data_IF_703387110138
#
_entry.id   IF_703387110138
#
_cell.length_a   1.000
_cell.length_b   1.000
_cell.length_c   1.000
_cell.angle_alpha   90.00
_cell.angle_beta   90.00
_cell.angle_gamma   90.00
#
_symmetry.space_group_name_H-M   'P 1'
#
loop_
_entity.id
_entity.type
_entity.pdbx_description
1 polymer ?
#
# COMPACT_ATOMS: atom_id res chain seq x y z
N UNK A 1 -45.29 12.62 55.45
CA UNK A 1 -44.18 11.30 54.51
C UNK A 1 -45.04 11.87 53.30
N UNK A 2 -43.97 12.50 52.32
CA UNK A 2 -44.44 12.13 51.15
C UNK A 2 -43.38 11.49 50.47
N UNK A 3 -43.95 9.89 49.71
CA UNK A 3 -43.48 9.05 49.19
C UNK A 3 -42.32 9.86 48.04
N UNK A 4 -41.14 9.93 47.90
CA UNK A 4 -40.84 10.17 46.90
C UNK A 4 -40.62 8.48 45.34
N UNK A 5 -41.83 9.24 44.54
CA UNK A 5 -41.56 7.99 43.01
C UNK A 5 -40.36 8.12 43.08
N UNK A 6 -39.79 7.03 42.68
CA UNK A 6 -38.51 7.04 41.62
C UNK A 6 -38.60 7.40 40.53
N UNK A 7 -38.75 8.54 39.92
CA UNK A 7 -38.70 8.27 38.53
C UNK A 7 -37.50 7.69 37.66
N UNK A 8 -38.00 6.58 36.83
CA UNK A 8 -37.07 6.04 36.30
C UNK A 8 -37.37 6.07 34.48
N UNK A 9 -36.42 6.70 34.30
CA UNK A 9 -36.15 7.34 32.33
C UNK A 9 -35.58 5.86 31.50
N UNK A 10 -36.57 5.58 30.24
CA UNK A 10 -35.62 5.23 29.13
C UNK A 10 -34.79 5.40 28.60
N UNK A 11 -33.39 4.76 28.41
CA UNK A 11 -32.74 5.39 27.40
C UNK A 11 -33.33 5.56 26.40
N UNK A 12 -32.94 5.80 24.73
CA UNK A 12 -33.19 6.11 23.76
C UNK A 12 -32.59 5.67 22.97
N UNK A 13 -31.58 5.05 23.18
CA UNK A 13 -30.94 4.34 22.22
C UNK A 13 -30.93 2.63 22.42
N UNK A 14 -30.87 1.90 23.81
CA UNK A 14 -30.46 0.46 24.31
C UNK A 14 -32.16 0.38 24.67
N UNK A 15 -33.14 1.10 25.03
CA UNK A 15 -34.32 0.74 25.85
C UNK A 15 -34.78 0.50 26.99
N UNK A 16 -33.05 0.23 27.94
CA UNK A 16 -32.99 0.06 29.13
C UNK A 16 -33.40 1.37 30.02
N UNK A 17 -34.35 0.57 31.50
CA UNK A 17 -34.77 2.12 32.62
C UNK A 17 -33.24 2.46 33.35
N UNK A 18 -33.03 3.70 33.45
CA UNK A 18 -32.34 4.11 33.55
C UNK A 18 -32.55 5.36 35.25
N UNK A 19 -31.96 5.03 36.44
CA UNK A 19 -32.55 6.04 37.18
C UNK A 19 -32.34 7.94 36.94
N UNK A 20 -34.02 8.39 37.44
CA UNK A 20 -33.43 9.60 37.16
C UNK A 20 -32.31 10.30 38.27
N UNK A 21 -31.58 11.36 37.15
CA UNK A 21 -30.34 12.06 37.89
C UNK A 21 -29.37 11.13 37.42
N UNK A 22 -29.03 10.08 36.73
CA UNK A 22 -27.88 9.82 35.50
C UNK A 22 -27.77 9.94 34.18
N UNK A 23 -26.82 10.92 34.33
CA UNK A 23 -26.66 11.25 33.13
C UNK A 23 -26.03 10.40 31.98
N UNK A 24 -25.88 9.28 32.01
CA UNK A 24 -25.74 8.21 31.05
C UNK A 24 -26.37 6.88 31.44
N UNK A 25 -26.57 5.96 30.66
CA UNK A 25 -26.74 4.81 30.95
C UNK A 25 -25.48 3.45 30.81
N UNK A 26 -25.94 2.71 32.12
CA UNK A 26 -25.11 2.09 32.65
C UNK A 26 -25.17 1.01 31.48
N UNK A 27 -25.93 0.42 30.60
CA UNK A 27 -26.08 -0.75 29.81
C UNK A 27 -25.20 -0.62 28.56
N UNK A 28 -25.51 0.61 28.09
CA UNK A 28 -24.50 0.94 26.67
C UNK A 28 -23.76 2.45 26.62
N UNK A 29 -24.05 2.94 27.47
CA UNK A 29 -23.03 4.26 27.68
C UNK A 29 -23.62 5.79 27.17
N UNK A 30 -24.55 5.64 26.94
CA UNK A 30 -25.32 7.19 25.78
C UNK A 30 -25.97 8.31 26.82
N UNK A 31 -25.72 8.89 26.29
CA UNK A 31 -26.23 10.21 27.57
C UNK A 31 -27.72 10.39 27.81
N UNK A 32 -28.60 10.40 28.34
CA UNK A 32 -29.68 10.75 29.15
C UNK A 32 -30.63 11.67 29.18
N UNK A 33 -29.92 12.81 29.49
CA UNK A 33 -30.41 13.82 29.79
C UNK A 33 -30.67 15.57 28.35
N UNK A 34 -31.08 14.53 27.66
CA UNK A 34 -31.44 15.66 26.20
C UNK A 34 -33.23 16.05 25.91
N UNK A 35 -33.63 16.12 26.56
CA UNK A 35 -35.16 16.08 26.65
C UNK A 35 -35.58 17.72 26.43
N UNK A 36 -34.52 18.55 26.27
CA UNK A 36 -34.60 20.06 25.32
C UNK A 36 -34.12 20.20 24.33
N UNK A 37 -34.22 19.32 23.13
CA UNK A 37 -34.10 19.43 21.73
C UNK A 37 -34.89 18.83 20.74
N UNK A 38 -36.15 18.35 21.31
CA UNK A 38 -37.12 18.39 20.11
C UNK A 38 -38.33 19.61 20.10
N UNK A 39 -37.59 20.68 19.35
CA UNK A 39 -38.22 21.63 18.50
C UNK A 39 -37.61 22.07 17.48
N UNK A 40 -38.59 22.24 16.32
CA UNK A 40 -38.14 22.40 15.02
C UNK A 40 -37.22 21.27 14.20
N UNK A 41 -37.86 20.02 13.66
CA UNK A 41 -37.76 19.99 12.42
C UNK A 41 -38.52 19.96 11.42
N UNK A 42 -38.41 21.48 10.80
CA UNK A 42 -39.54 21.84 9.79
C UNK A 42 -38.86 23.03 8.54
N UNK A 43 -38.04 23.10 7.84
CA UNK A 43 -37.59 24.11 6.61
C UNK A 43 -35.91 24.85 7.10
N UNK A 44 -35.27 24.06 6.88
CA UNK A 44 -34.33 25.23 6.20
C UNK A 44 -32.46 24.97 6.17
N UNK A 45 -32.37 24.59 5.01
CA UNK A 45 -30.99 24.65 4.45
C UNK A 45 -29.73 25.32 5.43
N UNK A 46 -29.61 24.90 6.48
CA UNK A 46 -27.60 25.70 6.54
C UNK A 46 -27.02 24.59 7.01
N UNK A 47 -25.81 24.38 6.46
CA UNK A 47 -24.72 23.64 6.26
C UNK A 47 -23.79 23.70 7.16
N UNK A 48 -24.29 24.34 8.76
CA UNK A 48 -23.73 23.55 9.87
C UNK A 48 -23.40 22.24 9.75
N UNK A 49 -22.52 21.54 10.04
CA UNK A 49 -22.24 19.80 9.79
C UNK A 49 -21.91 20.32 11.60
N UNK A 50 -22.63 20.08 12.86
CA UNK A 50 -22.24 19.90 14.21
C UNK A 50 -21.97 18.68 14.13
N UNK A 51 -20.45 18.53 14.39
CA UNK A 51 -19.19 17.65 14.22
C UNK A 51 -19.83 16.47 15.59
N UNK A 52 -20.11 15.49 15.44
CA UNK A 52 -20.20 14.55 16.21
C UNK A 52 -19.73 14.49 17.63
N UNK A 53 -19.75 14.03 18.90
CA UNK A 53 -18.88 13.95 19.96
C UNK A 53 -17.97 13.18 20.11
N UNK A 54 -18.29 11.94 19.37
CA UNK A 54 -17.59 10.94 19.02
C UNK A 54 -16.44 11.20 18.09
N UNK A 55 -16.75 11.78 17.26
CA UNK A 55 -15.73 12.16 15.52
C UNK A 55 -14.79 13.09 16.49
N UNK A 56 -15.42 14.25 16.76
CA UNK A 56 -14.26 15.07 17.76
C UNK A 56 -13.49 13.99 18.73
N UNK A 57 -13.75 12.96 19.35
CA UNK A 57 -13.13 12.24 20.70
C UNK A 57 -11.89 11.54 19.62
N UNK A 58 -12.37 11.20 18.64
CA UNK A 58 -11.59 10.15 18.00
C UNK A 58 -10.53 11.01 17.08
N UNK A 59 -10.29 12.34 16.50
CA UNK A 59 -9.83 13.23 16.11
C UNK A 59 -8.37 13.60 17.11
N UNK A 60 -9.07 14.29 18.25
CA UNK A 60 -8.04 14.17 19.77
C UNK A 60 -7.17 13.00 19.36
N UNK A 61 -7.82 11.99 19.48
CA UNK A 61 -7.16 10.61 19.74
C UNK A 61 -5.85 10.76 18.49
N UNK A 62 -6.43 10.66 17.76
CA UNK A 62 -5.33 10.44 16.14
C UNK A 62 -4.23 11.34 16.35
N UNK A 63 -4.45 12.88 16.61
CA UNK A 63 -3.67 13.98 16.55
C UNK A 63 -2.51 13.71 17.66
N UNK A 64 -3.02 13.27 19.09
CA UNK A 64 -2.34 12.42 19.95
C UNK A 64 -1.08 11.43 19.66
N UNK A 65 -1.71 10.55 19.19
CA UNK A 65 -0.95 9.53 18.46
C UNK A 65 -0.03 9.93 17.54
N UNK A 66 -0.63 10.61 16.58
CA UNK A 66 0.63 11.77 15.77
C UNK A 66 1.70 12.55 16.08
N UNK A 67 1.54 13.29 17.50
CA UNK A 67 1.81 13.66 17.67
C UNK A 67 3.74 13.03 19.12
N UNK A 68 2.77 11.91 19.23
CA UNK A 68 4.30 10.81 19.54
C UNK A 68 4.51 10.70 18.83
N UNK A 69 4.59 10.30 17.05
CA UNK A 69 5.09 9.59 16.55
C UNK A 69 5.98 10.99 15.76
N UNK A 70 5.95 12.35 16.11
CA UNK A 70 6.75 13.46 15.70
C UNK A 70 6.13 13.97 14.78
N UNK A 71 4.93 14.06 14.82
CA UNK A 71 3.65 15.13 13.52
C UNK A 71 3.73 16.36 14.60
N UNK A 72 3.49 17.69 14.46
CA UNK A 72 3.40 18.73 15.03
C UNK A 72 2.03 19.37 14.40
N UNK A 73 1.09 20.16 14.65
CA UNK A 73 -0.08 20.55 14.65
C UNK A 73 0.09 22.32 13.90
N UNK A 74 -0.31 22.16 12.99
CA UNK A 74 -0.15 23.91 12.16
C UNK A 74 -1.56 24.64 12.79
N UNK A 75 -2.66 23.99 12.45
CA UNK A 75 -3.89 24.52 12.17
C UNK A 75 -4.74 23.58 12.48
N UNK A 76 -5.61 23.86 14.06
CA UNK A 76 -6.60 22.90 14.86
C UNK A 76 -7.79 23.77 14.90
N UNK A 77 -8.86 23.41 14.14
CA UNK A 77 -10.10 23.66 13.41
C UNK A 77 -10.89 22.52 14.69
N UNK A 78 -12.05 22.97 14.66
CA UNK A 78 -12.89 22.55 15.33
C UNK A 78 -13.36 20.87 14.44
N UNK A 79 -13.32 21.01 13.12
CA UNK A 79 -13.96 19.47 12.89
C UNK A 79 -12.24 19.42 11.46
N UNK A 80 -11.43 20.00 11.39
CA UNK A 80 -10.27 19.41 11.21
C UNK A 80 -9.10 19.97 11.50
N UNK A 81 -8.10 18.93 11.43
CA UNK A 81 -6.55 19.00 11.97
C UNK A 81 -5.26 19.10 10.86
N UNK A 82 -4.84 20.25 10.77
CA UNK A 82 -3.77 20.06 9.89
C UNK A 82 -2.12 20.07 10.43
N UNK A 83 -1.90 18.55 10.01
CA UNK A 83 -0.35 18.24 11.12
C UNK A 83 0.85 18.54 10.26
N UNK A 84 2.24 18.46 9.92
CA UNK A 84 3.33 18.67 9.57
C UNK A 84 4.11 17.80 10.24
N UNK A 85 4.97 16.58 9.50
CA UNK A 85 6.60 16.45 9.95
C UNK A 85 7.49 16.90 9.38
N UNK A 86 8.65 17.72 10.61
CA UNK A 86 9.73 18.14 10.41
C UNK A 86 10.73 16.82 10.44
N UNK A 87 11.12 16.75 9.55
CA UNK A 87 12.73 15.78 9.88
C UNK A 87 13.60 16.53 8.21
N UNK A 88 14.95 15.60 8.55
CA UNK A 88 15.81 16.25 8.26
C UNK A 88 16.20 15.60 6.65
N UNK A 89 14.76 14.54 5.88
CA UNK A 89 14.70 13.81 4.84
C UNK A 89 15.17 12.54 5.13
N UNK A 90 15.37 11.67 3.71
CA UNK A 90 15.48 10.37 3.93
C UNK A 90 17.16 10.41 4.02
N UNK A 91 17.06 9.50 4.96
CA UNK A 91 18.85 8.67 4.92
C UNK A 91 19.78 8.69 3.78
N UNK A 92 18.87 7.72 2.90
CA UNK A 92 19.43 7.27 1.25
C UNK A 92 19.77 8.72 0.20
N UNK A 93 18.67 9.63 0.47
CA UNK A 93 19.54 10.64 -0.25
C UNK A 93 20.25 11.39 0.06
N UNK A 94 20.44 11.70 1.60
CA UNK A 94 21.76 12.08 2.62
C UNK A 94 22.96 11.41 2.05
N UNK A 95 22.93 10.23 1.68
CA UNK A 95 24.29 9.29 1.30
C UNK A 95 24.35 9.78 -0.34
N UNK A 96 23.13 9.88 -0.98
CA UNK A 96 23.83 9.95 -2.18
C UNK A 96 24.22 12.12 -2.55
N UNK A 97 23.44 12.83 -1.78
CA UNK A 97 23.82 14.25 -1.26
C UNK A 97 25.45 14.20 -1.24
N UNK A 98 26.00 13.72 -0.10
CA UNK A 98 26.95 13.69 0.76
C UNK A 98 27.93 13.28 -0.96
N UNK A 99 28.05 12.05 -1.42
CA UNK A 99 28.97 11.43 -2.50
C UNK A 99 28.90 12.28 -3.91
N UNK A 100 28.23 12.95 -4.15
CA UNK A 100 27.98 13.93 -5.14
C UNK A 100 28.54 15.39 -4.72
N UNK A 101 28.48 16.24 -3.18
CA UNK A 101 28.90 17.24 -3.14
C UNK A 101 29.38 17.52 -1.69
N UNK A 102 30.31 16.46 -1.57
CA UNK A 102 31.03 16.33 -0.03
C UNK A 102 30.11 16.94 0.84
N UNK A 103 29.02 17.20 0.90
CA UNK A 103 27.98 17.24 2.07
C UNK A 103 27.64 18.90 1.92
N UNK A 104 27.56 19.37 1.11
CA UNK A 104 26.59 20.61 0.51
C UNK A 104 25.49 20.69 0.12
N UNK A 105 25.19 19.49 -0.60
CA UNK A 105 23.91 18.90 -0.80
C UNK A 105 23.48 18.11 -0.19
N UNK A 106 23.73 17.77 1.71
CA UNK A 106 22.85 17.58 2.97
C UNK A 106 22.35 18.41 3.07
N UNK A 107 23.05 19.58 3.19
CA UNK A 107 22.59 20.69 3.76
C UNK A 107 21.68 21.43 3.24
N UNK A 108 21.42 21.51 1.89
CA UNK A 108 20.58 21.91 1.29
C UNK A 108 19.64 21.09 1.24
N UNK A 109 19.36 19.80 1.27
CA UNK A 109 18.27 19.12 1.14
C UNK A 109 18.22 18.54 2.63
N UNK A 110 18.08 18.98 3.83
CA UNK A 110 18.12 18.79 5.02
C UNK A 110 17.08 20.30 5.35
N UNK A 111 17.48 21.55 4.57
CA UNK A 111 16.99 22.66 4.64
C UNK A 111 15.73 22.46 4.01
N UNK A 112 15.82 21.83 2.57
CA UNK A 112 14.37 21.45 1.59
C UNK A 112 13.34 20.72 2.47
N UNK A 113 13.78 19.90 3.01
CA UNK A 113 12.91 18.98 3.46
C UNK A 113 12.23 19.22 4.63
N UNK A 114 13.15 20.22 5.44
CA UNK A 114 12.67 20.77 7.17
C UNK A 114 11.77 21.95 6.92
N UNK A 115 11.80 22.83 5.56
CA UNK A 115 10.84 23.08 5.75
C UNK A 115 9.47 23.47 4.34
N UNK A 116 10.23 23.44 2.99
CA UNK A 116 9.29 23.31 1.97
C UNK A 116 8.82 21.86 1.55
N UNK A 117 9.40 20.90 2.01
CA UNK A 117 9.06 19.33 1.48
C UNK A 117 8.67 18.65 2.53
N UNK A 118 8.35 19.45 3.68
CA UNK A 118 7.84 18.60 4.74
C UNK A 118 6.44 18.38 4.51
N UNK A 119 5.99 16.61 4.74
CA UNK A 119 5.15 16.84 4.37
C UNK A 119 3.70 17.07 5.00
N UNK A 120 2.90 17.12 4.68
CA UNK A 120 1.18 17.91 5.14
C UNK A 120 0.07 16.89 5.09
N UNK A 121 -0.28 16.53 6.34
CA UNK A 121 -1.76 15.74 6.41
C UNK A 121 -3.16 16.62 7.23
N UNK A 122 -4.14 16.56 6.17
CA UNK A 122 -5.47 17.41 6.58
C UNK A 122 -6.34 16.24 7.26
N UNK A 123 -6.89 16.27 8.55
CA UNK A 123 -7.34 15.36 8.82
C UNK A 123 -8.88 16.08 9.32
N UNK A 124 -9.97 15.17 9.08
CA UNK A 124 -11.42 15.93 9.20
C UNK A 124 -11.96 15.00 10.34
N UNK A 125 -12.60 15.54 11.09
CA UNK A 125 -13.56 14.57 12.24
C UNK A 125 -14.01 13.43 11.57
N UNK A 126 -14.87 12.75 10.58
CA UNK A 126 -15.17 12.68 9.79
C UNK A 126 -14.49 11.20 9.88
N UNK A 127 -13.03 11.16 9.92
CA UNK A 127 -12.10 10.51 9.72
C UNK A 127 -11.46 10.31 8.38
N UNK A 128 -11.71 11.34 7.22
CA UNK A 128 -11.21 11.28 5.97
C UNK A 128 -10.02 12.23 6.37
N UNK A 129 -8.88 11.59 5.59
CA UNK A 129 -7.49 11.81 5.93
C UNK A 129 -7.07 12.12 4.11
N UNK A 130 -6.91 13.91 4.22
CA UNK A 130 -6.50 14.12 2.80
C UNK A 130 -4.50 14.53 2.99
N UNK A 131 -4.23 13.99 2.23
CA UNK A 131 -2.63 13.97 2.30
C UNK A 131 -2.14 15.06 1.07
N UNK A 132 -2.18 16.04 1.61
CA UNK A 132 -1.32 16.83 0.34
C UNK A 132 0.17 16.93 0.19
N UNK A 133 0.49 16.29 -0.95
CA UNK A 133 1.71 15.38 -1.47
C UNK A 133 2.09 16.74 -2.59
N UNK A 134 2.80 18.17 -1.73
CA UNK A 134 3.18 18.78 -2.71
C UNK A 134 4.49 18.69 -2.84
N UNK A 135 5.23 17.38 -2.50
CA UNK A 135 6.39 17.06 -2.81
C UNK A 135 6.54 16.14 -4.09
N UNK A 136 7.58 16.42 -4.50
CA UNK A 136 7.42 15.56 -5.92
C UNK A 136 7.67 13.87 -5.11
N UNK A 137 7.09 13.05 -5.22
CA UNK A 137 7.15 11.41 -4.63
C UNK A 137 8.09 11.43 -5.63
N UNK A 138 9.40 11.52 -5.60
CA UNK A 138 10.73 10.49 -5.71
C UNK A 138 10.54 9.37 -5.03
N UNK A 139 10.28 8.42 -6.01
CA UNK A 139 10.22 6.75 -5.38
C UNK A 139 11.84 6.57 -5.28
N UNK A 140 11.91 5.75 -3.99
CA UNK A 140 13.16 5.77 -3.39
C UNK A 140 14.28 4.97 -4.45
N UNK A 141 13.27 3.71 -5.19
CA UNK A 141 13.82 3.47 -6.48
C UNK A 141 14.52 4.16 -7.80
N UNK A 142 13.50 5.37 -7.92
CA UNK A 142 14.31 6.22 -8.85
C UNK A 142 15.34 6.55 -8.31
N UNK A 143 15.48 7.54 -7.23
CA UNK A 143 16.77 7.96 -6.16
C UNK A 143 17.99 6.88 -6.02
N UNK A 144 17.69 5.90 -5.75
CA UNK A 144 18.32 5.10 -5.70
C UNK A 144 19.04 4.16 -7.04
N UNK A 145 18.23 4.35 -8.10
CA UNK A 145 18.76 4.60 -9.15
C UNK A 145 19.64 5.95 -10.00
N UNK A 146 19.30 6.74 -9.53
CA UNK A 146 20.07 8.13 -9.56
C UNK A 146 21.41 8.14 -9.15
N UNK A 147 21.24 7.71 -7.82
CA UNK A 147 22.75 7.62 -6.97
C UNK A 147 23.26 6.55 -7.85
N UNK A 148 22.80 5.28 -8.26
CA UNK A 148 23.74 4.30 -8.46
C UNK A 148 24.33 4.89 -9.92
N UNK A 149 23.54 5.08 -10.71
CA UNK A 149 23.93 5.51 -12.12
C UNK A 149 25.23 6.90 -11.95
N UNK A 150 25.06 7.43 -11.01
CA UNK A 150 26.40 8.67 -10.88
C UNK A 150 27.43 8.10 -10.12
N UNK A 151 26.99 7.34 -8.97
CA UNK A 151 28.91 6.68 -8.83
C UNK A 151 29.08 6.05 -9.77
N UNK A 152 27.93 5.08 -10.81
CA UNK A 152 28.73 4.32 -11.72
C UNK A 152 29.52 5.44 -12.43
N UNK A 153 29.24 6.60 -13.23
CA UNK A 153 29.81 7.36 -13.48
C UNK A 153 30.73 8.12 -13.24
N UNK A 154 31.05 8.19 -11.23
CA UNK A 154 32.56 8.72 -11.09
C UNK A 154 33.22 7.53 -11.31
N UNK A 155 33.17 6.62 -10.63
CA UNK A 155 33.72 5.37 -11.15
C UNK A 155 34.59 4.91 -12.81
N UNK A 156 33.72 5.56 -13.70
CA UNK A 156 33.97 5.30 -14.99
C UNK A 156 35.60 6.32 -15.23
N UNK A 157 34.82 7.79 -15.10
CA UNK A 157 36.04 8.56 -14.94
C UNK A 157 36.82 7.98 -14.07
N UNK A 158 37.00 7.67 -12.97
CA UNK A 158 38.40 7.80 -12.27
C UNK A 158 38.57 6.55 -12.72
N UNK A 159 38.25 5.66 -13.66
CA UNK A 159 38.95 4.62 -14.30
C UNK A 159 39.52 4.91 -15.20
N UNK A 160 39.05 5.92 -16.28
CA UNK A 160 39.78 6.44 -17.32
C UNK A 160 40.86 6.77 -16.76
N UNK A 161 40.85 8.19 -15.82
CA UNK A 161 42.37 8.99 -15.25
C UNK A 161 43.13 7.97 -14.79
N UNK A 162 42.70 6.93 -14.01
CA UNK A 162 44.13 6.28 -13.47
C UNK A 162 44.43 5.51 -14.39
N UNK A 163 43.76 5.05 -16.09
CA UNK A 163 44.09 4.47 -17.16
C UNK A 163 45.46 5.06 -17.90
N UNK A 164 44.92 6.28 -18.29
CA UNK A 164 45.85 7.38 -18.51
C UNK A 164 46.80 8.24 -17.94
N UNK A 165 47.17 7.95 -16.55
CA UNK A 165 48.62 8.34 -15.51
C UNK A 165 48.87 6.66 -15.41
N UNK A 166 48.48 5.67 -15.54
CA UNK A 166 49.38 4.31 -15.75
C UNK A 166 49.65 4.36 -17.50
N UNK A 167 49.46 4.45 -18.03
CA UNK A 167 49.70 4.39 -19.32
C UNK A 167 49.25 3.09 -19.86
N UNK A 168 48.20 2.64 -19.63
CA UNK A 168 47.49 1.70 -19.47
C UNK A 168 47.60 1.36 -21.43
N UNK A 169 47.27 -0.01 -21.94
CA UNK A 169 46.76 -0.19 -23.47
C UNK A 169 45.61 0.24 -23.59
N UNK A 170 45.30 0.18 -25.19
CA UNK A 170 44.21 0.32 -25.29
C UNK A 170 43.38 -0.71 -25.29
N UNK A 171 43.67 -2.23 -24.70
CA UNK A 171 42.97 -3.30 -24.26
C UNK A 171 42.63 -3.36 -23.13
N UNK A 172 43.56 -2.42 -22.92
CA UNK A 172 42.99 -2.42 -21.06
C UNK A 172 41.90 -1.39 -20.80
N UNK A 173 42.17 0.13 -21.66
CA UNK A 173 40.82 0.62 -21.18
C UNK A 173 39.70 -0.07 -22.03
N UNK A 174 39.44 -0.81 -23.55
CA UNK A 174 38.68 -1.63 -23.28
C UNK A 174 37.71 -2.38 -22.65
N UNK A 175 38.74 -3.22 -21.87
CA UNK A 175 38.14 -3.80 -21.08
C UNK A 175 37.70 -3.46 -19.47
N UNK A 176 38.27 -2.42 -19.11
CA UNK A 176 37.56 -1.55 -18.16
C UNK A 176 36.62 -1.19 -18.63
N UNK A 177 36.20 -0.23 -19.27
CA UNK A 177 34.82 0.02 -19.76
C UNK A 177 33.53 -1.43 -20.22
N UNK A 178 34.36 -2.06 -20.47
CA UNK A 178 33.11 -3.18 -20.60
C UNK A 178 32.39 -3.74 -19.01
N UNK A 179 34.17 -3.66 -18.17
CA UNK A 179 33.70 -4.23 -16.97
C UNK A 179 32.86 -3.17 -15.86
N UNK A 180 32.81 -1.68 -16.47
CA UNK A 180 32.09 -0.99 -16.27
C UNK A 180 30.72 -1.02 -16.34
N UNK A 181 30.52 -1.35 -17.89
CA UNK A 181 29.26 -1.88 -18.11
C UNK A 181 28.66 -2.92 -17.46
N UNK A 182 29.17 -3.58 -17.34
CA UNK A 182 28.77 -4.90 -16.80
C UNK A 182 28.54 -4.48 -14.87
N UNK A 183 29.19 -3.98 -14.42
CA UNK A 183 29.06 -4.19 -13.33
C UNK A 183 27.72 -2.63 -12.59
N UNK A 184 27.32 -1.94 -13.77
CA UNK A 184 26.62 -0.76 -13.49
C UNK A 184 25.23 -1.48 -14.26
N UNK A 185 25.21 -2.28 -15.07
CA UNK A 185 23.80 -2.99 -15.27
C UNK A 185 23.65 -4.29 -14.27
N UNK A 186 25.19 -4.53 -13.61
CA UNK A 186 24.68 -5.86 -12.28
C UNK A 186 23.95 -4.85 -11.32
N UNK A 187 24.35 -3.74 -10.46
CA UNK A 187 23.81 -2.65 -9.61
C UNK A 187 23.28 -1.95 -10.16
N UNK A 188 22.37 -1.73 -11.60
CA UNK A 188 20.89 -1.47 -11.48
C UNK A 188 20.03 -2.78 -11.11
N UNK A 189 20.33 -4.05 -11.14
CA UNK A 189 19.38 -5.16 -11.48
C UNK A 189 19.23 -5.82 -9.80
N UNK A 190 20.61 -5.80 -9.40
CA UNK A 190 20.80 -6.34 -8.26
C UNK A 190 19.97 -6.13 -6.89
N UNK A 191 19.17 -4.74 -6.75
CA UNK A 191 18.46 -4.36 -5.37
C UNK A 191 17.24 -4.53 -6.01
N UNK A 192 16.74 -5.10 -6.93
CA UNK A 192 15.30 -6.08 -7.26
C UNK A 192 15.66 -7.35 -7.04
N UNK A 193 16.79 -8.09 -7.54
CA UNK A 193 16.87 -9.11 -7.64
C UNK A 193 17.19 -10.08 -6.30
N UNK A 194 18.09 -9.22 -5.22
CA UNK A 194 18.39 -9.78 -4.14
C UNK A 194 16.78 -9.30 -2.92
N UNK A 195 15.84 -8.66 -3.05
CA UNK A 195 14.30 -8.23 -2.34
C UNK A 195 13.95 -9.43 -2.55
N UNK A 196 13.43 -9.56 -4.25
CA UNK A 196 12.28 -10.25 -4.23
C UNK A 196 12.68 -11.70 -5.15
N UNK A 197 13.69 -12.03 -4.82
CA UNK A 197 13.95 -13.55 -5.77
C UNK A 197 14.01 -13.60 -7.13
N UNK A 198 15.13 -14.87 -7.95
CA UNK A 198 15.22 -14.73 -9.48
C UNK A 198 14.10 -15.95 -9.77
N UNK A 199 13.18 -15.48 -10.56
CA UNK A 199 12.08 -16.39 -10.87
C UNK A 199 12.92 -16.81 -12.05
N UNK A 200 12.23 -18.55 -12.74
CA UNK A 200 12.76 -18.68 -14.20
C UNK A 200 12.82 -18.29 -15.28
N UNK A 201 14.06 -18.66 -15.67
CA UNK A 201 14.52 -17.79 -16.97
C UNK A 201 13.60 -17.53 -17.88
N UNK A 202 12.25 -18.64 -18.01
CA UNK A 202 11.39 -18.39 -18.83
C UNK A 202 10.16 -17.84 -18.24
N UNK A 203 10.08 -17.04 -17.30
CA UNK A 203 9.37 -16.42 -17.04
C UNK A 203 9.51 -14.58 -17.68
N UNK A 204 8.78 -14.34 -18.67
CA UNK A 204 8.40 -13.26 -19.31
C UNK A 204 6.94 -12.70 -18.76
N UNK A 205 7.00 -11.53 -19.09
CA UNK A 205 5.24 -10.82 -18.98
C UNK A 205 4.97 -9.94 -17.94
N UNK A 206 3.89 -10.02 -17.26
CA UNK A 206 3.43 -9.37 -16.05
C UNK A 206 3.28 -10.09 -14.82
N UNK A 207 3.38 -9.99 -13.61
CA UNK A 207 2.73 -10.63 -12.76
C UNK A 207 2.50 -10.05 -11.95
N UNK A 208 1.19 -10.20 -10.88
CA UNK A 208 0.53 -9.43 -9.78
C UNK A 208 0.70 -10.25 -9.05
N UNK A 209 1.73 -9.57 -8.18
CA UNK A 209 1.55 -10.35 -6.50
C UNK A 209 0.51 -9.50 -5.63
N UNK A 210 0.28 -10.38 -4.51
CA UNK A 210 -0.54 -10.02 -3.36
C UNK A 210 -0.39 -10.47 -1.76
N UNK A 211 -0.12 -9.28 -0.94
CA UNK A 211 0.27 -9.76 0.16
C UNK A 211 -0.63 -9.35 1.18
N UNK A 212 -1.25 -10.09 1.99
CA UNK A 212 -2.23 -10.07 3.21
C UNK A 212 -1.72 -9.75 4.41
N UNK A 213 -2.39 -8.60 5.44
CA UNK A 213 -1.86 -8.68 6.78
C UNK A 213 -3.35 -8.51 7.29
N UNK A 214 -3.67 -9.30 8.33
CA UNK A 214 -4.62 -8.85 8.93
C UNK A 214 -4.58 -7.90 9.69
N UNK A 215 -5.70 -6.61 10.01
CA UNK A 215 -5.21 -5.60 10.80
C UNK A 215 -6.24 -5.62 11.75
N UNK A 216 -6.58 -4.43 12.62
CA UNK A 216 -7.35 -4.34 13.94
C UNK A 216 -7.85 -2.86 13.92
N UNK A 217 -8.85 -2.56 13.77
CA UNK A 217 -9.14 -1.09 13.93
C UNK A 217 -8.16 -0.07 13.06
N UNK A 218 -7.89 -0.45 11.92
CA UNK A 218 -7.47 1.09 11.29
C UNK A 218 -8.29 2.10 10.49
N UNK A 219 -7.56 3.38 10.60
CA UNK A 219 -8.14 4.19 10.86
C UNK A 219 -8.99 4.61 8.82
N UNK A 220 -8.89 3.70 8.09
CA UNK A 220 -9.34 3.69 7.21
C UNK A 220 -10.60 3.40 6.97
N UNK A 221 -11.29 3.60 6.36
CA UNK A 221 -12.79 2.73 5.92
C UNK A 221 -12.52 1.69 4.62
N UNK A 222 -13.14 0.85 4.54
CA UNK A 222 -13.34 -0.09 3.78
C UNK A 222 -13.34 0.11 2.39
N UNK A 223 -12.12 -0.55 1.52
CA UNK A 223 -11.61 0.00 0.33
C UNK A 223 -13.48 -0.60 -0.47
N UNK A 224 -14.14 -1.46 -0.06
CA UNK A 224 -15.00 -2.17 -1.02
C UNK A 224 -16.56 -1.46 -0.64
N UNK A 225 -16.99 -1.20 0.60
CA UNK A 225 -17.85 -1.16 0.94
C UNK A 225 -18.10 0.18 2.17
N UNK A 226 -16.99 1.37 1.90
CA UNK A 226 -16.80 2.29 2.75
C UNK A 226 -16.74 2.72 4.14
N UNK A 227 -17.72 1.12 4.56
CA UNK A 227 -17.36 1.52 6.06
C UNK A 227 -16.29 0.99 7.30
N UNK A 228 -16.78 1.81 8.73
CA UNK A 228 -15.47 1.69 9.66
C UNK A 228 -14.82 0.33 9.73
N UNK A 229 -14.03 -0.29 10.16
CA UNK A 229 -13.26 -1.48 9.72
C UNK A 229 -12.77 -1.87 11.54
N UNK A 230 -13.34 -2.78 12.00
CA UNK A 230 -13.09 -2.82 13.49
C UNK A 230 -12.16 -4.12 13.39
N UNK A 231 -12.50 -4.88 12.33
CA UNK A 231 -11.63 -6.15 12.14
C UNK A 231 -11.40 -6.17 10.52
N UNK A 232 -10.24 -6.66 9.88
CA UNK A 232 -10.30 -6.62 8.43
C UNK A 232 -8.63 -7.24 7.69
N UNK A 233 -8.76 -6.82 6.53
CA UNK A 233 -7.42 -7.42 5.77
C UNK A 233 -6.71 -5.96 5.12
N UNK A 234 -5.38 -5.78 5.23
CA UNK A 234 -4.33 -5.05 4.35
C UNK A 234 -3.97 -5.77 3.13
N UNK A 235 -4.13 -4.94 2.29
CA UNK A 235 -4.32 -5.85 0.94
C UNK A 235 -2.63 -5.13 0.19
N UNK A 236 -1.88 -5.31 0.16
CA UNK A 236 -0.38 -4.94 -0.70
C UNK A 236 -0.38 -5.46 -2.32
N UNK A 237 -1.02 -4.62 -3.02
CA UNK A 237 -0.41 -5.39 -4.31
C UNK A 237 0.33 -4.81 -5.62
N UNK A 238 1.26 -5.41 -6.32
CA UNK A 238 2.22 -4.83 -6.29
C UNK A 238 2.53 -5.85 -8.13
N UNK A 239 1.75 -4.50 -9.19
CA UNK A 239 1.73 -5.27 -10.40
C UNK A 239 3.32 -5.09 -10.83
N UNK A 240 4.25 -5.98 -11.47
CA UNK A 240 5.55 -6.47 -12.03
C UNK A 240 5.71 -6.61 -13.37
N UNK A 241 7.02 -6.28 -14.12
CA UNK A 241 7.37 -7.01 -15.05
C UNK A 241 8.35 -7.68 -15.19
N UNK A 242 8.33 -8.88 -15.68
CA UNK A 242 9.64 -9.72 -16.06
C UNK A 242 9.99 -9.48 -17.28
N UNK A 243 11.69 -10.28 -17.28
CA UNK A 243 12.02 -10.12 -18.68
C UNK A 243 13.29 -11.03 -18.08
N UNK A 244 12.68 -12.42 -18.41
CA UNK A 244 14.21 -13.98 -18.36
C UNK A 244 14.11 -13.90 -16.89
N UNK A 245 13.01 -14.04 -15.86
CA UNK A 245 12.80 -13.85 -14.94
C UNK A 245 13.44 -13.01 -13.82
N UNK A 246 14.00 -12.28 -14.84
CA UNK A 246 14.34 -10.63 -14.17
C UNK A 246 13.52 -9.53 -13.61
N UNK A 247 12.76 -9.31 -12.30
CA UNK A 247 12.20 -7.61 -12.53
C UNK A 247 12.80 -6.37 -13.26
N UNK A 248 11.78 -6.20 -14.33
CA UNK A 248 12.91 -4.96 -14.77
C UNK A 248 11.72 -3.77 -14.40
N UNK A 249 10.85 -3.63 -13.86
CA UNK A 249 10.01 -2.73 -13.02
C UNK A 249 8.75 -3.08 -12.53
N UNK A 250 8.20 -2.17 -11.87
CA UNK A 250 7.17 -1.63 -11.13
C UNK A 250 5.82 -1.09 -11.99
N UNK A 251 4.71 -1.78 -12.48
CA UNK A 251 4.23 -0.70 -13.67
C UNK A 251 3.08 -0.25 -12.41
N UNK A 252 2.48 -0.72 -11.13
CA UNK A 252 1.36 -0.34 -10.66
C UNK A 252 1.55 -0.73 -9.30
N UNK A 253 1.29 -0.33 -8.18
CA UNK A 253 1.82 -0.41 -6.68
C UNK A 253 0.39 0.56 -5.93
N UNK A 254 -0.11 -0.36 -5.11
CA UNK A 254 -0.82 0.27 -3.85
C UNK A 254 -1.65 -0.57 -2.56
N UNK A 255 -1.73 -0.08 -1.52
CA UNK A 255 -2.75 -0.94 -0.97
C UNK A 255 -4.46 -0.76 -0.49
N UNK A 256 -4.72 -1.44 -0.51
CA UNK A 256 -6.22 -1.66 -0.16
C UNK A 256 -6.84 -2.52 1.34
N UNK A 257 -7.27 -1.63 2.04
CA UNK A 257 -8.03 -2.35 3.56
C UNK A 257 -9.40 -2.86 3.65
N UNK A 258 -9.53 -4.02 3.66
CA UNK A 258 -10.85 -4.80 3.58
C UNK A 258 -11.63 -4.87 5.13
N UNK A 259 -12.69 -4.64 5.11
CA UNK A 259 -13.42 -5.31 6.40
C UNK A 259 -13.69 -6.49 6.46
N UNK A 260 -13.32 -7.71 7.13
CA UNK A 260 -13.43 -9.00 7.31
C UNK A 260 -14.18 -9.52 6.19
N UNK A 261 -15.67 -9.08 6.10
CA UNK A 261 -16.89 -9.82 5.27
C UNK A 261 -16.16 -9.34 4.17
N UNK A 262 -15.86 -8.22 3.37
CA UNK A 262 -15.55 -7.92 2.23
C UNK A 262 -14.00 -8.52 1.38
N UNK A 263 -12.92 -8.54 2.65
CA UNK A 263 -12.35 -9.64 2.28
C UNK A 263 -12.41 -11.45 2.08
N UNK A 264 -13.05 -11.81 2.60
CA UNK A 264 -13.80 -13.10 2.35
C UNK A 264 -14.56 -13.73 0.65
N UNK A 265 -15.46 -12.14 -0.08
CA UNK A 265 -16.22 -12.18 -1.00
C UNK A 265 -15.08 -12.30 -1.64
N UNK A 266 -14.12 -11.12 -1.45
CA UNK A 266 -13.54 -10.74 -2.88
C UNK A 266 -12.23 -12.06 -3.13
N UNK A 267 -11.92 -12.68 -1.99
CA UNK A 267 -11.18 -13.94 -1.99
C UNK A 267 -11.75 -15.31 -3.09
N UNK A 268 -13.43 -15.43 -2.61
CA UNK A 268 -13.99 -16.56 -3.24
C UNK A 268 -14.15 -16.44 -4.57
N UNK A 269 -13.65 -15.48 -5.35
CA UNK A 269 -14.52 -15.66 -7.01
C UNK A 269 -12.98 -16.00 -7.97
N UNK A 270 -12.32 -16.76 -7.46
CA UNK A 270 -10.68 -16.95 -7.92
C UNK A 270 -9.72 -17.65 -7.33
N UNK A 271 -10.43 -18.50 -6.05
CA UNK A 271 -9.09 -19.28 -5.46
C UNK A 271 -8.48 -20.00 -6.30
N UNK A 272 -6.68 -19.62 -5.81
CA UNK A 272 -5.69 -20.44 -6.57
C UNK A 272 -5.91 -22.02 -6.81
N UNK A 273 -6.91 -22.72 -5.36
CA UNK A 273 -7.29 -23.87 -5.84
C UNK A 273 -8.40 -24.25 -7.06
N UNK A 274 -9.00 -23.18 -7.59
CA UNK A 274 -10.15 -23.98 -8.53
C UNK A 274 -9.27 -23.59 -9.86
N UNK A 275 -8.26 -22.72 -10.37
CA UNK A 275 -7.53 -23.02 -11.23
C UNK A 275 -6.52 -24.12 -11.23
N UNK A 276 -6.31 -24.36 -10.20
CA UNK A 276 -5.70 -25.95 -10.26
C UNK A 276 -5.92 -27.37 -10.76
N UNK A 277 -7.72 -27.12 -10.31
CA UNK A 277 -8.33 -27.71 -10.12
C UNK A 277 -9.01 -27.55 -11.97
N UNK A 278 -9.13 -26.72 -12.36
CA UNK A 278 -9.43 -26.54 -13.89
C UNK A 278 -8.95 -26.86 -14.84
N UNK A 279 -7.05 -26.63 -14.87
CA UNK A 279 -5.99 -26.81 -15.42
C UNK A 279 -5.97 -28.67 -15.83
N UNK A 280 -6.37 -29.03 -14.26
CA UNK A 280 -6.05 -30.62 -13.97
C UNK A 280 -7.37 -31.58 -15.13
N UNK A 281 -8.63 -30.60 -14.98
CA UNK A 281 -9.09 -31.24 -15.73
C UNK A 281 -9.58 -30.75 -17.36
N UNK A 282 -8.53 -29.87 -17.76
CA UNK A 282 -7.89 -29.50 -19.41
C UNK A 282 -7.46 -30.58 -19.48
N UNK A 283 -6.30 -30.83 -18.83
CA UNK A 283 -5.09 -31.80 -19.35
C UNK A 283 -5.88 -33.01 -19.45
N UNK A 284 -6.96 -33.71 -18.42
CA UNK A 284 -7.50 -35.33 -18.74
C UNK A 284 -8.34 -34.85 -20.18
N UNK A 285 -8.93 -33.82 -20.40
CA UNK A 285 -9.58 -33.60 -21.78
C UNK A 285 -9.17 -33.86 -22.80
N UNK A 286 -7.76 -33.31 -22.65
CA UNK A 286 -6.36 -33.51 -24.02
C UNK A 286 -6.28 -34.45 -23.88
N UNK A 287 -5.58 -35.33 -22.72
CA UNK A 287 -5.07 -36.41 -22.73
C UNK A 287 -6.32 -37.77 -23.33
N UNK A 288 -7.85 -37.56 -22.93
CA UNK A 288 -8.26 -38.20 -23.78
C UNK A 288 -8.52 -38.05 -24.86
N UNK A 289 -8.87 -37.23 -25.49
CA UNK A 289 -8.92 -36.56 -27.27
C UNK A 289 -7.84 -37.47 -27.77
N UNK A 290 -6.64 -37.36 -27.48
CA UNK A 290 -5.32 -38.03 -28.20
C UNK A 290 -5.47 -39.41 -27.55
N UNK A 291 -6.17 -39.83 -27.13
CA UNK A 291 -6.32 -42.02 -26.73
C UNK A 291 -7.68 -41.87 -27.57
N UNK A 292 -8.38 -41.29 -27.80
CA UNK A 292 -9.01 -41.39 -28.79
C UNK A 292 -9.49 -41.17 -30.14
N UNK A 293 -8.44 -40.37 -30.54
CA UNK A 293 -7.85 -40.26 -31.96
C UNK A 293 -7.20 -41.79 -32.44
N UNK A 294 -6.26 -41.64 -31.66
CA UNK A 294 -5.09 -43.38 -32.18
C UNK A 294 -6.05 -44.49 -32.20
N UNK A 295 -7.26 -44.66 -31.07
CA UNK A 295 -8.18 -45.87 -31.17
C UNK A 295 -8.85 -45.69 -32.45
N UNK A 296 -8.67 -45.01 -33.26
CA UNK A 296 -10.11 -44.70 -34.69
C UNK A 296 -9.01 -44.97 -35.65
N UNK A 297 -7.62 -44.39 -35.70
CA UNK A 297 -6.73 -45.01 -36.95
C UNK A 297 -6.75 -46.51 -36.48
N UNK A 298 -6.61 -46.99 -35.30
CA UNK A 298 -6.25 -48.56 -35.51
C UNK A 298 -7.33 -49.15 -35.80
N UNK A 299 -8.42 -48.79 -35.82
CA UNK A 299 -9.70 -49.66 -35.59
C UNK A 299 -9.93 -49.65 -37.57
N UNK A 300 -9.86 -48.46 -38.12
CA UNK A 300 -9.52 -48.13 -39.77
C UNK A 300 -8.40 -48.84 -40.03
N UNK A 301 -7.73 -49.46 -39.76
CA UNK A 301 -6.20 -49.70 -40.55
C UNK A 301 -6.94 -50.86 -40.15
N UNK A 302 -7.10 -51.26 -39.03
CA UNK A 302 -7.66 -53.12 -39.21
C UNK A 302 -8.63 -53.44 -40.32
N UNK A 303 -10.21 -52.41 -40.42
CA UNK A 303 -10.88 -52.62 -41.68
C UNK A 303 -10.63 -52.92 -42.98
N UNK A 304 -9.18 -51.67 -43.07
CA UNK A 304 -8.98 -51.54 -44.39
C UNK A 304 -8.11 -53.39 -45.23
N UNK A 305 -7.49 -53.66 -43.87
CA UNK A 305 -6.51 -54.80 -44.03
C UNK A 305 -7.45 -55.97 -44.01
N UNK A 306 -8.84 -56.53 -43.53
CA UNK A 306 -9.60 -57.03 -43.58
C UNK A 306 -10.27 -56.74 -45.49
N UNK A 307 -10.47 -55.84 -45.87
CA UNK A 307 -10.70 -55.62 -47.12
C UNK A 307 -10.01 -56.21 -48.11
N UNK A 308 -8.74 -56.48 -48.07
CA UNK A 308 -7.72 -57.08 -48.83
C UNK A 308 -7.60 -58.47 -48.71
N UNK A 309 -8.26 -59.32 -47.72
CA UNK A 309 -8.11 -60.80 -47.71
C UNK A 309 -9.06 -60.69 -48.34
#
# INVERSE_FOLDING_TARGET
MIFRTSDTQTCPDCRTEVAAGDQFCSACGAFVDDADRSVSADGGDARGHTVRHEDRAWLRRYVSDREAEGWTTLEDDDDRVVLRKRGVGRLPLHVVAFLLSGGLGNLLYATYSFTLGAPRRTVHADGTVERSNEGPSVDLLTVAGVGAGLLALFVAAAWVVFALLASLSTAALVAGALLFVLVSVAAMLAPGVLREGVKPVTTFGTEKTVERERVRNPPEACAACERRIFHGERRWYAKRRYVAGVPVGTTAAGENVYCAACADEVSGQFGDDDIEAELARMRRESSAGAAADRGGDRERERELESQLR
#
